data_IF_661457225287
#
_entry.id   IF_661457225287
#
_cell.length_a   1.000
_cell.length_b   1.000
_cell.length_c   1.000
_cell.angle_alpha   90.00
_cell.angle_beta   90.00
_cell.angle_gamma   90.00
#
_symmetry.space_group_name_H-M   'P 1'
#
loop_
_entity.id
_entity.type
_entity.pdbx_description
1 polymer ?
#
# COMPACT_ATOMS: atom_id res chain seq x y z
N UNK A 1 12.73 -5.51 -17.68
CA UNK A 1 11.70 -6.62 -17.28
C UNK A 1 10.49 -6.33 -16.47
N UNK A 2 9.64 -6.41 -17.07
CA UNK A 2 8.35 -5.78 -16.77
C UNK A 2 7.86 -6.51 -15.27
N UNK A 3 7.75 -5.94 -14.34
CA UNK A 3 7.55 -5.83 -13.24
C UNK A 3 5.93 -6.84 -12.93
N UNK A 4 5.54 -8.20 -12.52
CA UNK A 4 4.03 -8.44 -12.38
C UNK A 4 3.15 -7.92 -11.95
N UNK A 5 2.15 -7.23 -12.38
CA UNK A 5 1.13 -6.62 -11.92
C UNK A 5 0.50 -6.80 -10.50
N UNK A 6 0.80 -8.08 -10.44
CA UNK A 6 -0.28 -8.64 -9.43
C UNK A 6 0.87 -8.76 -8.16
N UNK A 7 2.30 -8.72 -8.61
CA UNK A 7 3.14 -8.51 -7.41
C UNK A 7 3.09 -7.29 -6.93
N UNK A 8 2.66 -6.52 -7.69
CA UNK A 8 2.28 -4.91 -7.18
C UNK A 8 1.47 -4.84 -6.47
N UNK A 9 -0.07 -5.30 -6.63
CA UNK A 9 -1.43 -5.45 -5.98
C UNK A 9 -0.92 -6.16 -4.49
N UNK A 10 -0.30 -7.14 -4.62
CA UNK A 10 -0.13 -7.69 -2.98
C UNK A 10 0.85 -7.16 -2.52
N UNK A 11 1.99 -5.82 -2.83
CA UNK A 11 2.80 -5.28 -2.08
C UNK A 11 2.00 -4.54 -1.55
N UNK A 12 0.90 -3.60 -2.24
CA UNK A 12 0.28 -2.75 -1.74
C UNK A 12 -0.70 -3.26 -0.59
N UNK A 13 -1.23 -4.44 -0.79
CA UNK A 13 -2.46 -5.25 0.14
C UNK A 13 -1.36 -5.23 1.44
N UNK A 14 -0.03 -5.81 1.19
CA UNK A 14 0.55 -5.78 2.95
C UNK A 14 1.28 -4.55 3.22
N UNK A 15 1.35 -3.85 2.75
CA UNK A 15 1.25 -2.30 3.46
C UNK A 15 -0.17 -1.67 3.94
N UNK A 16 -0.93 -2.17 3.47
CA UNK A 16 -2.23 -1.73 4.68
C UNK A 16 -2.59 -2.31 5.45
N UNK A 17 -2.42 -3.49 5.18
CA UNK A 17 -1.96 -5.03 6.49
C UNK A 17 -1.26 -4.22 7.52
N UNK A 18 -0.14 -3.68 6.88
CA UNK A 18 0.80 -3.21 8.24
C UNK A 18 0.42 -1.60 8.49
N UNK A 19 -0.17 -1.14 8.09
CA UNK A 19 -0.79 0.16 8.59
C UNK A 19 -2.14 -0.22 9.43
N UNK A 20 -3.21 -0.74 8.93
CA UNK A 20 -3.94 -1.60 9.83
C UNK A 20 -3.64 -1.89 11.58
N UNK A 21 -2.58 -2.87 10.92
CA UNK A 21 -1.52 -3.56 12.59
C UNK A 21 -1.34 -2.08 13.23
N UNK A 22 -0.33 -1.10 12.85
CA UNK A 22 -0.49 0.03 13.53
C UNK A 22 -0.97 1.01 14.54
N UNK A 23 -2.77 1.13 13.30
CA UNK A 23 -3.52 1.69 13.97
C UNK A 23 -4.14 0.79 15.43
N UNK A 24 -4.02 -0.67 15.22
CA UNK A 24 -4.51 -1.38 16.60
C UNK A 24 -3.73 -1.36 17.56
N UNK A 25 -2.17 -0.94 17.48
CA UNK A 25 -1.26 -0.77 18.47
C UNK A 25 -1.69 0.50 19.39
N UNK A 26 -2.88 0.46 20.58
CA UNK A 26 -2.79 1.62 21.81
C UNK A 26 -1.80 1.57 22.39
N UNK A 27 -1.28 2.98 22.33
CA UNK A 27 0.03 3.61 23.53
C UNK A 27 0.96 3.80 22.83
N UNK A 28 1.63 3.59 21.62
CA UNK A 28 2.85 3.29 20.60
C UNK A 28 3.13 5.27 20.99
N UNK A 29 4.60 5.51 20.88
CA UNK A 29 5.15 6.51 20.56
C UNK A 29 4.59 7.22 19.04
N UNK A 30 3.61 8.32 18.98
CA UNK A 30 3.35 8.50 18.30
C UNK A 30 3.90 9.01 16.61
N UNK A 31 5.39 9.32 17.12
CA UNK A 31 5.92 10.06 16.05
C UNK A 31 6.93 8.83 14.90
N UNK A 32 7.16 7.68 16.13
CA UNK A 32 7.76 6.75 15.17
C UNK A 32 6.00 5.92 14.50
N UNK A 33 4.86 5.79 14.71
CA UNK A 33 3.97 5.04 13.87
C UNK A 33 3.37 6.31 12.90
N UNK A 34 3.76 7.49 13.01
CA UNK A 34 3.40 8.26 11.97
C UNK A 34 4.29 7.95 10.88
N UNK A 35 5.91 7.68 11.24
CA UNK A 35 6.85 7.63 9.78
C UNK A 35 6.39 6.83 9.83
N UNK A 36 6.37 5.75 10.50
CA UNK A 36 5.86 3.98 9.90
C UNK A 36 4.66 3.89 8.64
N UNK A 37 3.85 4.71 9.32
CA UNK A 37 2.76 5.06 8.02
C UNK A 37 2.78 5.54 6.45
N UNK A 38 3.85 6.62 7.00
CA UNK A 38 4.18 7.66 6.12
C UNK A 38 5.15 6.82 4.94
N UNK A 39 5.97 5.62 5.65
CA UNK A 39 6.74 4.78 4.65
C UNK A 39 5.67 3.96 3.88
N UNK A 40 4.83 3.40 4.65
CA UNK A 40 3.76 2.16 3.95
C UNK A 40 3.19 3.06 3.08
N UNK A 41 2.76 4.07 3.15
CA UNK A 41 1.65 5.14 1.81
C UNK A 41 2.45 5.49 0.63
N UNK A 42 3.77 5.44 0.94
CA UNK A 42 4.96 5.54 0.20
C UNK A 42 5.16 4.59 -0.76
N UNK A 43 5.37 3.82 -0.03
CA UNK A 43 5.44 2.24 -1.06
C UNK A 43 3.99 2.07 -1.75
N UNK A 44 2.99 1.80 -1.02
CA UNK A 44 2.15 2.08 -1.77
C UNK A 44 1.83 2.88 -3.50
N UNK A 45 1.86 3.69 -3.24
CA UNK A 45 1.74 4.90 -4.15
C UNK A 45 3.15 5.07 -4.95
N UNK A 46 4.52 4.04 -4.74
CA UNK A 46 5.53 3.59 -5.95
C UNK A 46 4.70 2.10 -6.50
N UNK A 47 4.61 1.54 -5.88
CA UNK A 47 4.15 -0.02 -6.60
C UNK A 47 2.84 0.40 -7.35
N UNK A 48 1.99 1.43 -7.07
CA UNK A 48 0.83 2.16 -7.94
C UNK A 48 1.29 2.60 -9.04
N UNK A 49 2.33 2.83 -9.42
CA UNK A 49 3.20 3.75 -10.32
C UNK A 49 3.27 2.80 -11.80
N UNK A 50 3.86 1.44 -10.87
CA UNK A 50 4.38 -0.05 -11.80
C UNK A 50 3.07 -0.90 -12.48
N UNK A 51 1.99 -0.87 -11.48
CA UNK A 51 0.60 -1.09 -12.14
C UNK A 51 -0.17 -0.83 -13.40
N UNK A 52 -0.07 -1.63 -14.44
CA UNK A 52 -0.54 -0.72 -16.44
C UNK A 52 -2.13 -0.73 -15.24
N UNK A 53 -2.57 0.79 -16.67
CA UNK A 53 -3.81 1.32 -15.92
C UNK A 53 -5.15 -0.09 -16.70
N UNK A 54 -4.72 -1.20 -17.58
CA UNK A 54 -5.51 -2.06 -17.98
C UNK A 54 -6.09 -2.48 -16.69
N UNK A 55 -5.09 -2.87 -15.69
CA UNK A 55 -5.37 -3.73 -14.30
C UNK A 55 -6.54 -2.82 -13.54
N UNK A 56 -6.16 -1.38 -13.44
CA UNK A 56 -7.24 -0.52 -12.81
C UNK A 56 -8.70 -0.69 -13.24
N UNK A 57 -8.44 -0.76 -14.77
CA UNK A 57 -9.72 -0.66 -15.56
C UNK A 57 -10.86 -1.96 -15.49
N UNK A 58 -10.13 -2.98 -14.77
CA UNK A 58 -11.10 -4.38 -14.86
C UNK A 58 -11.89 -4.02 -14.07
N UNK A 59 -12.02 -3.26 -12.76
CA UNK A 59 -12.35 -2.94 -11.72
C UNK A 59 -12.66 -1.52 -11.18
N UNK A 60 -13.71 -0.98 -12.48
CA UNK A 60 -14.19 0.65 -12.16
C UNK A 60 -14.74 0.75 -11.31
N UNK A 61 -15.41 -0.35 -10.57
CA UNK A 61 -15.89 0.31 -8.94
C UNK A 61 -15.09 0.77 -8.05
N UNK A 62 -14.47 0.41 -8.06
CA UNK A 62 -13.09 1.12 -7.31
C UNK A 62 -12.20 2.25 -7.50
N UNK A 63 -12.66 3.11 -6.52
CA UNK A 63 -12.48 4.78 -7.20
C UNK A 63 -10.94 4.65 -7.63
#
# INVERSE_FOLDING_TARGET
MTSDPNLRLLDMLSACEAITSYLQRAGSDDDMLFDAMRVRLIEIGEAAKDVPQSVFASEPSIP
#
